data_IF_018908974187
#
_entry.id   IF_018908974187
#
_cell.length_a   1.000
_cell.length_b   1.000
_cell.length_c   1.000
_cell.angle_alpha   90.00
_cell.angle_beta   90.00
_cell.angle_gamma   90.00
#
_symmetry.space_group_name_H-M   'P 1'
#
loop_
_entity.id
_entity.type
_entity.pdbx_description
1 polymer ?
#
# COMPACT_ATOMS: atom_id res chain seq x y z
N UNK A 1 31.93 -9.30 -11.62
CA UNK A 1 31.20 -8.48 -10.30
C UNK A 1 30.82 -9.38 -9.41
N UNK A 2 31.43 -9.34 -8.34
CA UNK A 2 31.42 -10.44 -7.27
C UNK A 2 29.48 -10.72 -7.09
N UNK A 3 29.36 -12.07 -6.38
CA UNK A 3 28.01 -12.45 -6.62
C UNK A 3 28.02 -12.80 -4.87
N UNK A 4 27.16 -12.53 -3.87
CA UNK A 4 26.85 -13.52 -2.77
C UNK A 4 25.94 -14.50 -2.75
N UNK A 5 26.50 -15.44 -2.26
CA UNK A 5 24.88 -16.56 -1.93
C UNK A 5 25.22 -16.44 -0.78
N UNK A 6 23.93 -17.07 -0.04
CA UNK A 6 23.13 -17.47 1.14
C UNK A 6 22.71 -18.53 0.75
N UNK A 7 23.19 -19.95 1.72
CA UNK A 7 22.30 -20.99 1.87
C UNK A 7 22.02 -22.02 3.20
N UNK A 8 21.11 -21.68 3.83
CA UNK A 8 21.03 -22.10 5.33
C UNK A 8 19.73 -23.05 4.85
N UNK A 9 19.72 -24.24 5.58
CA UNK A 9 18.79 -25.46 5.88
C UNK A 9 18.74 -25.42 7.52
N UNK A 10 17.89 -25.12 7.80
CA UNK A 10 17.51 -25.60 9.27
C UNK A 10 16.39 -26.78 9.46
N UNK A 11 16.93 -27.74 10.23
CA UNK A 11 16.53 -29.10 10.47
C UNK A 11 15.28 -28.83 11.24
N UNK A 12 15.55 -27.79 12.33
CA UNK A 12 14.61 -27.64 13.22
C UNK A 12 13.01 -26.96 12.62
N UNK A 13 12.94 -26.24 11.44
CA UNK A 13 11.80 -25.74 10.94
C UNK A 13 11.01 -27.05 10.30
N UNK A 14 9.53 -26.56 10.45
CA UNK A 14 8.18 -27.73 9.78
C UNK A 14 8.68 -26.88 8.10
N UNK A 15 8.23 -28.28 7.45
CA UNK A 15 7.78 -27.85 5.86
C UNK A 15 6.04 -27.24 6.17
N UNK A 16 5.62 -26.42 4.89
CA UNK A 16 4.32 -26.40 4.92
C UNK A 16 3.38 -27.25 5.46
N UNK A 17 3.52 -28.39 4.80
CA UNK A 17 2.82 -29.57 4.89
C UNK A 17 2.85 -30.31 5.79
N UNK A 18 4.15 -29.82 6.98
CA UNK A 18 3.95 -30.28 8.18
C UNK A 18 3.59 -29.69 9.40
N UNK A 19 3.56 -28.58 8.97
CA UNK A 19 3.22 -27.57 9.87
C UNK A 19 1.69 -27.55 10.98
N UNK A 20 1.38 -27.96 11.98
CA UNK A 20 0.31 -27.96 12.65
C UNK A 20 0.13 -26.72 13.10
N UNK A 21 -1.77 -26.24 13.54
CA UNK A 21 -2.43 -24.99 13.46
C UNK A 21 -1.35 -24.41 14.89
N UNK A 22 -0.87 -24.73 15.46
CA UNK A 22 0.22 -24.52 16.59
C UNK A 22 1.64 -23.58 16.64
N UNK A 23 2.40 -23.31 15.02
CA UNK A 23 3.28 -23.04 14.86
C UNK A 23 3.26 -21.67 15.03
N UNK A 24 4.94 -20.85 16.12
CA UNK A 24 4.87 -19.67 16.56
C UNK A 24 4.66 -18.93 15.45
N UNK A 25 5.35 -19.42 14.50
CA UNK A 25 5.41 -18.45 13.02
C UNK A 25 5.48 -19.43 12.10
N UNK A 26 4.41 -18.82 11.12
CA UNK A 26 4.26 -19.40 9.43
C UNK A 26 5.15 -18.61 8.81
N UNK A 27 5.02 -17.47 8.52
CA UNK A 27 6.18 -16.77 7.61
C UNK A 27 7.21 -15.54 8.58
N UNK A 28 8.28 -15.46 8.07
CA UNK A 28 9.33 -14.41 8.74
C UNK A 28 9.36 -13.57 7.56
N UNK A 29 9.01 -12.75 7.93
CA UNK A 29 9.44 -10.49 7.12
C UNK A 29 10.81 -10.74 7.41
N UNK A 30 11.83 -10.91 5.77
CA UNK A 30 12.75 -10.73 6.26
C UNK A 30 13.68 -9.15 6.45
N UNK A 31 12.33 -7.87 5.98
CA UNK A 31 12.63 -6.62 6.12
C UNK A 31 12.53 -6.22 7.47
N UNK A 32 11.75 -7.36 8.70
CA UNK A 32 11.58 -6.92 9.74
C UNK A 32 13.12 -7.10 10.60
N UNK A 33 13.18 -6.23 11.81
CA UNK A 33 13.40 -6.53 13.15
C UNK A 33 12.54 -7.18 13.83
N UNK A 34 12.80 -7.93 14.16
CA UNK A 34 11.93 -8.73 15.89
C UNK A 34 12.62 -9.23 17.31
N UNK A 35 11.56 -8.27 18.31
CA UNK A 35 11.57 -8.22 19.61
C UNK A 35 12.35 -9.49 20.35
N UNK A 36 12.95 -9.54 20.74
CA UNK A 36 13.47 -10.99 21.45
C UNK A 36 13.18 -10.85 23.22
N UNK A 37 13.09 -10.12 23.81
CA UNK A 37 12.35 -10.22 25.02
C UNK A 37 11.60 -9.29 25.47
N UNK A 38 10.50 -8.44 24.56
CA UNK A 38 9.70 -7.45 25.02
C UNK A 38 10.70 -6.01 24.70
N UNK A 39 11.86 -6.38 25.40
CA UNK A 39 12.55 -5.01 25.34
C UNK A 39 12.54 -4.31 23.84
N UNK A 40 13.96 -3.16 24.06
CA UNK A 40 14.43 -2.97 22.61
C UNK A 40 15.56 -3.65 21.89
N UNK A 41 15.38 -4.56 22.50
CA UNK A 41 16.73 -5.78 21.65
C UNK A 41 15.67 -6.15 20.56
N UNK A 42 16.15 -5.73 19.43
CA UNK A 42 16.21 -6.48 18.21
C UNK A 42 16.84 -7.43 17.27
N UNK A 43 16.54 -8.51 16.88
CA UNK A 43 17.15 -9.79 16.14
C UNK A 43 17.31 -9.40 14.68
N UNK A 44 18.67 -9.29 14.04
CA UNK A 44 17.99 -9.34 12.42
C UNK A 44 18.69 -11.07 12.01
N UNK A 45 17.96 -11.97 11.34
CA UNK A 45 18.04 -12.69 11.09
C UNK A 45 19.01 -12.91 9.41
N UNK A 46 20.33 -13.73 9.67
CA UNK A 46 21.15 -13.50 8.13
C UNK A 46 20.05 -14.67 7.01
N UNK A 47 19.61 -15.69 7.09
CA UNK A 47 18.84 -16.31 6.56
C UNK A 47 17.40 -16.38 7.38
N UNK A 48 16.42 -15.29 7.17
CA UNK A 48 14.95 -15.55 7.41
C UNK A 48 13.96 -16.07 7.15
N UNK A 49 13.76 -17.32 7.02
CA UNK A 49 12.80 -18.26 6.48
C UNK A 49 12.28 -19.16 7.93
N UNK A 50 11.23 -19.40 7.76
CA UNK A 50 10.27 -20.24 8.41
C UNK A 50 10.29 -21.50 7.88
N UNK A 51 10.71 -21.43 6.84
CA UNK A 51 11.04 -23.17 6.01
C UNK A 51 12.22 -23.59 6.27
N UNK A 52 12.71 -25.13 6.28
CA UNK A 52 13.83 -25.76 6.04
C UNK A 52 14.89 -25.02 5.11
N UNK A 53 14.43 -24.67 3.68
CA UNK A 53 15.52 -23.99 2.96
C UNK A 53 15.41 -22.86 2.71
N UNK A 54 16.43 -21.95 2.84
CA UNK A 54 16.35 -20.65 2.48
C UNK A 54 17.61 -20.52 1.44
N UNK A 55 17.63 -19.98 0.11
CA UNK A 55 18.55 -19.44 -1.06
C UNK A 55 18.34 -18.37 -1.18
N UNK A 56 19.59 -17.02 -1.24
CA UNK A 56 19.48 -16.08 -1.48
C UNK A 56 20.60 -15.96 -2.58
N UNK A 57 20.70 -15.49 -3.52
CA UNK A 57 21.38 -15.09 -4.90
C UNK A 57 21.64 -13.55 -4.67
N UNK A 58 22.68 -12.75 -5.04
CA UNK A 58 22.71 -11.69 -5.32
C UNK A 58 24.12 -11.43 -6.03
N UNK A 59 23.34 -10.66 -7.38
CA UNK A 59 24.80 -10.25 -7.96
C UNK A 59 24.53 -8.92 -8.93
N UNK A 60 25.31 -8.01 -8.55
CA UNK A 60 24.60 -6.33 -8.93
C UNK A 60 23.54 -5.80 -8.93
N UNK A 61 22.80 -6.47 -10.29
CA UNK A 61 21.01 -5.53 -10.43
C UNK A 61 20.56 -7.31 -10.54
N UNK A 62 21.06 -8.30 -10.21
CA UNK A 62 20.42 -9.53 -9.84
C UNK A 62 19.88 -9.80 -8.52
N UNK A 63 19.19 -10.57 -8.49
CA UNK A 63 18.71 -10.59 -6.70
C UNK A 63 17.59 -12.07 -7.02
N UNK A 64 17.30 -13.46 -6.61
CA UNK A 64 17.00 -14.31 -6.35
C UNK A 64 16.83 -14.65 -4.90
N UNK A 65 15.57 -14.80 -4.72
CA UNK A 65 15.28 -15.66 -3.18
C UNK A 65 14.32 -16.65 -3.44
N UNK A 66 14.89 -17.94 -2.40
CA UNK A 66 13.55 -18.89 -2.38
C UNK A 66 13.95 -19.36 -0.86
N UNK A 67 12.95 -19.11 0.06
CA UNK A 67 11.99 -18.65 1.17
C UNK A 67 10.70 -17.44 1.71
N UNK A 68 11.26 -16.79 2.59
CA UNK A 68 10.17 -15.95 3.05
C UNK A 68 10.43 -14.72 2.55
N UNK A 69 9.56 -13.97 1.92
CA UNK A 69 9.75 -12.60 1.05
C UNK A 69 8.33 -12.00 1.01
N UNK A 70 8.83 -10.30 0.89
CA UNK A 70 7.94 -9.65 0.31
C UNK A 70 7.36 -9.26 -0.67
N UNK A 71 6.34 -9.59 -1.42
CA UNK A 71 6.13 -9.59 -2.97
C UNK A 71 6.30 -7.61 -3.56
N UNK A 72 6.57 -6.90 -2.89
CA UNK A 72 7.14 -5.25 -3.14
C UNK A 72 6.78 -4.79 -4.32
N UNK A 73 5.58 -5.11 -5.30
CA UNK A 73 5.13 -4.61 -5.95
C UNK A 73 4.36 -3.22 -5.46
N UNK A 74 5.18 -2.11 -5.26
CA UNK A 74 4.66 -0.73 -4.70
C UNK A 74 4.91 0.50 -6.03
N UNK A 75 5.42 0.25 -6.86
CA UNK A 75 5.72 1.33 -7.43
C UNK A 75 4.37 2.14 -8.08
N UNK A 76 3.33 1.12 -8.74
CA UNK A 76 2.03 1.53 -9.23
C UNK A 76 1.34 1.27 -7.80
N UNK A 77 0.15 2.68 -7.99
CA UNK A 77 -0.78 2.68 -7.31
C UNK A 77 -2.21 1.39 -7.55
N UNK A 78 -2.81 1.33 -8.52
CA UNK A 78 -3.85 0.22 -9.11
C UNK A 78 -3.27 -0.72 -8.87
N UNK A 79 -1.95 -1.45 -9.36
CA UNK A 79 -1.45 -2.70 -9.44
C UNK A 79 -0.80 -3.02 -8.11
N UNK A 80 -0.31 -2.00 -7.31
CA UNK A 80 0.07 -2.69 -5.92
C UNK A 80 -0.34 -3.91 -5.65
N UNK A 81 0.91 -4.48 -4.94
CA UNK A 81 0.59 -5.93 -4.45
C UNK A 81 1.79 -6.17 -3.28
N UNK A 82 1.48 -6.31 -2.17
CA UNK A 82 2.43 -6.29 -1.17
C UNK A 82 1.96 -7.09 -0.15
N UNK A 83 2.68 -8.49 0.35
CA UNK A 83 2.39 -9.44 0.59
C UNK A 83 3.62 -9.92 1.45
N UNK A 84 3.71 -10.96 2.21
CA UNK A 84 4.33 -11.55 3.05
C UNK A 84 4.44 -13.09 2.44
N UNK A 85 5.22 -13.91 1.74
CA UNK A 85 5.03 -15.30 1.28
C UNK A 85 6.27 -16.20 1.38
N UNK A 86 6.08 -17.12 1.34
CA UNK A 86 7.09 -18.45 1.62
C UNK A 86 6.92 -19.00 -0.10
N UNK A 87 7.97 -18.63 -0.58
CA UNK A 87 8.25 -19.32 -2.32
C UNK A 87 9.57 -18.41 -3.20
N UNK A 88 9.79 -18.34 -4.17
CA UNK A 88 10.66 -17.89 -5.20
C UNK A 88 10.33 -16.64 -5.09
N UNK A 89 11.29 -15.53 -5.51
CA UNK A 89 10.88 -14.00 -5.90
C UNK A 89 12.40 -13.42 -6.17
N UNK A 90 12.09 -13.00 -7.94
CA UNK A 90 13.20 -12.80 -8.52
C UNK A 90 12.95 -11.74 -8.68
N UNK A 91 14.38 -10.35 -8.83
CA UNK A 91 14.36 -9.13 -8.92
C UNK A 91 15.61 -8.97 -10.15
N UNK A 92 15.49 -8.06 -11.03
CA UNK A 92 16.65 -7.49 -11.99
C UNK A 92 16.16 -5.82 -12.39
N UNK A 93 17.01 -5.43 -11.40
CA UNK A 93 17.15 -3.84 -11.96
C UNK A 93 18.32 -3.12 -12.60
N UNK A 94 18.25 -3.29 -13.88
CA UNK A 94 19.02 -2.97 -15.00
C UNK A 94 18.64 -1.34 -15.17
N UNK A 95 19.70 -0.86 -15.79
CA UNK A 95 19.51 0.99 -16.29
C UNK A 95 18.32 0.74 -17.03
N UNK A 96 18.12 0.09 -18.44
CA UNK A 96 17.08 -0.05 -19.05
C UNK A 96 15.92 -0.58 -18.74
N UNK A 97 16.12 -1.73 -18.30
CA UNK A 97 15.25 -2.98 -17.96
C UNK A 97 14.81 -3.00 -16.91
N UNK A 98 13.80 -3.40 -16.14
CA UNK A 98 13.61 -3.95 -14.91
C UNK A 98 12.74 -4.73 -14.83
N UNK A 99 12.91 -5.67 -14.11
CA UNK A 99 11.72 -7.04 -13.67
C UNK A 99 11.52 -7.31 -12.22
N UNK A 100 10.58 -7.66 -11.49
CA UNK A 100 10.03 -8.18 -10.59
C UNK A 100 9.22 -9.33 -10.53
N UNK A 101 9.66 -10.44 -10.48
CA UNK A 101 8.41 -11.67 -10.05
C UNK A 101 8.57 -12.71 -8.99
N UNK A 102 7.56 -13.11 -8.63
CA UNK A 102 7.21 -14.33 -7.44
C UNK A 102 6.27 -15.10 -8.05
N UNK A 103 6.11 -16.08 -7.20
CA UNK A 103 5.30 -17.11 -7.01
C UNK A 103 5.53 -17.92 -5.56
N UNK A 104 5.14 -18.44 -5.20
CA UNK A 104 4.31 -18.57 -3.77
C UNK A 104 2.94 -19.72 -3.68
N UNK A 105 2.76 -20.78 -2.75
CA UNK A 105 1.88 -21.33 -2.64
C UNK A 105 1.86 -20.77 -1.29
N UNK A 106 0.43 -20.73 -1.20
CA UNK A 106 -0.43 -20.38 0.60
C UNK A 106 -1.86 -20.70 0.15
N UNK A 107 -2.20 -21.07 1.38
CA UNK A 107 -3.44 -21.06 2.33
C UNK A 107 -4.33 -19.65 3.03
N UNK A 108 -3.13 -18.99 3.19
CA UNK A 108 -3.36 -17.51 3.49
C UNK A 108 -4.33 -16.67 2.97
N UNK A 109 -5.41 -15.90 3.58
CA UNK A 109 -6.35 -14.97 2.63
C UNK A 109 -5.36 -13.93 3.55
N UNK A 110 -5.36 -13.04 2.59
CA UNK A 110 -5.06 -11.20 3.09
C UNK A 110 -5.92 -10.56 3.44
N UNK A 111 -6.16 -9.63 4.28
CA UNK A 111 -7.27 -9.16 4.45
C UNK A 111 -6.78 -7.88 5.31
N UNK A 112 -7.87 -6.63 4.94
CA UNK A 112 -7.15 -5.18 4.92
C UNK A 112 -8.49 -4.76 5.40
N UNK A 113 -8.15 -4.12 6.72
CA UNK A 113 -9.04 -3.17 7.14
C UNK A 113 -8.71 -1.88 7.57
N UNK A 114 -10.10 -0.82 7.66
CA UNK A 114 -9.60 0.64 7.57
C UNK A 114 -10.79 1.20 9.02
N UNK A 115 -10.62 1.60 10.44
CA UNK A 115 -10.93 1.69 11.05
C UNK A 115 -10.78 2.96 11.12
N UNK A 116 -11.95 4.00 11.42
CA UNK A 116 -11.48 5.31 12.19
C UNK A 116 -11.20 5.20 13.45
N UNK A 117 -10.24 6.34 13.57
CA UNK A 117 -9.65 6.46 14.83
C UNK A 117 -11.17 7.24 15.95
N UNK A 118 -10.99 6.96 17.15
CA UNK A 118 -12.11 7.36 17.82
C UNK A 118 -12.24 8.11 19.59
N UNK A 119 -10.78 8.45 19.36
CA UNK A 119 -10.10 9.19 20.16
C UNK A 119 -9.91 8.79 21.48
N UNK A 120 -9.61 6.95 21.62
CA UNK A 120 -9.55 5.64 22.45
C UNK A 120 -8.41 4.90 21.98
N UNK A 121 -7.90 4.37 23.35
CA UNK A 121 -6.55 3.52 23.03
C UNK A 121 -7.51 1.76 22.53
N UNK A 122 -8.47 1.98 22.54
CA UNK A 122 -9.01 1.16 21.89
C UNK A 122 -10.40 0.18 22.81
N UNK A 123 -11.29 -0.85 22.82
CA UNK A 123 -10.50 -1.87 21.99
C UNK A 123 -11.28 -1.29 20.53
N UNK A 124 -10.60 -1.52 19.31
CA UNK A 124 -10.92 -1.65 17.97
C UNK A 124 -10.91 -3.34 17.76
N UNK A 125 -11.97 -3.80 16.49
CA UNK A 125 -11.91 -5.14 16.16
C UNK A 125 -11.67 -4.91 14.92
N UNK A 126 -10.91 -6.06 14.37
CA UNK A 126 -10.48 -6.46 12.98
C UNK A 126 -11.70 -7.07 12.63
N UNK A 127 -12.21 -7.00 11.22
CA UNK A 127 -13.49 -8.12 10.57
C UNK A 127 -13.31 -9.61 10.68
N UNK A 128 -11.80 -9.60 10.77
CA UNK A 128 -11.79 -11.36 11.20
C UNK A 128 -10.46 -11.77 12.37
N UNK A 129 -10.91 -12.96 12.60
CA UNK A 129 -10.05 -13.21 13.69
C UNK A 129 -9.13 -14.85 13.22
N UNK A 130 -8.73 -15.31 14.53
CA UNK A 130 -7.92 -15.98 14.15
C UNK A 130 -6.59 -15.53 13.13
N UNK A 131 -5.71 -14.41 13.20
CA UNK A 131 -5.20 -14.25 12.46
C UNK A 131 -3.94 -14.32 12.72
N UNK A 132 -3.18 -14.71 12.05
CA UNK A 132 -1.62 -15.27 11.33
C UNK A 132 -0.96 -14.54 12.44
N UNK A 133 0.11 -14.61 13.21
CA UNK A 133 0.81 -14.53 14.14
C UNK A 133 1.98 -13.70 13.51
N UNK A 134 2.39 -12.59 13.53
CA UNK A 134 3.42 -11.64 12.77
C UNK A 134 2.88 -11.50 11.51
N UNK A 135 1.71 -11.69 10.92
CA UNK A 135 1.25 -11.35 9.79
C UNK A 135 0.85 -9.47 9.55
N UNK A 136 0.31 -9.23 11.03
CA UNK A 136 -0.10 -7.83 10.87
C UNK A 136 0.80 -6.89 10.95
N UNK A 137 0.09 -5.92 10.09
CA UNK A 137 0.62 -4.32 9.90
C UNK A 137 -0.43 -3.43 9.95
N UNK A 138 0.11 -2.27 10.89
CA UNK A 138 -0.51 -1.29 11.46
C UNK A 138 -0.20 -0.18 10.96
N UNK A 139 -1.19 1.01 10.28
CA UNK A 139 -0.49 2.26 9.76
C UNK A 139 -1.74 3.27 10.36
N UNK A 140 -1.36 4.09 11.05
CA UNK A 140 -2.21 5.13 11.14
C UNK A 140 -2.10 6.19 9.71
N UNK A 141 -3.05 6.29 9.06
CA UNK A 141 -2.87 7.37 8.15
C UNK A 141 -4.05 8.34 8.42
N UNK A 142 -3.59 9.96 7.90
CA UNK A 142 -3.99 11.03 8.15
C UNK A 142 -5.05 10.95 6.77
N UNK A 143 -5.97 11.13 6.61
CA UNK A 143 -6.41 11.62 5.00
C UNK A 143 -7.04 12.79 4.97
N UNK A 144 -6.84 13.31 3.84
CA UNK A 144 -7.59 14.90 4.06
C UNK A 144 -9.00 14.79 3.51
N UNK A 145 -9.44 15.88 4.77
CA UNK A 145 -10.64 15.99 4.97
C UNK A 145 -12.07 15.62 3.83
N UNK A 146 -11.51 16.76 2.96
CA UNK A 146 -12.24 16.51 1.58
C UNK A 146 -11.88 15.73 0.47
N UNK A 147 -10.56 14.99 0.33
CA UNK A 147 -10.07 14.19 -0.46
C UNK A 147 -9.71 12.84 0.32
N UNK A 148 -10.74 11.81 1.03
CA UNK A 148 -9.84 10.89 1.85
C UNK A 148 -9.17 9.75 0.95
N UNK A 149 -9.24 9.92 -0.51
CA UNK A 149 -7.94 9.49 -1.45
C UNK A 149 -6.52 9.86 -1.22
N UNK A 150 -6.30 10.98 -0.32
CA UNK A 150 -5.03 11.44 -0.38
C UNK A 150 -4.78 11.30 0.76
N UNK A 151 -3.59 10.53 1.24
CA UNK A 151 -2.80 10.42 2.59
C UNK A 151 -2.31 11.49 2.74
N UNK A 152 -2.50 12.33 3.60
CA UNK A 152 -1.36 13.71 4.11
C UNK A 152 -0.34 12.98 4.95
N UNK A 153 -0.85 12.12 6.11
CA UNK A 153 0.43 11.58 6.95
C UNK A 153 0.24 9.63 6.99
N UNK A 154 1.17 9.33 6.69
CA UNK A 154 0.98 7.95 7.18
C UNK A 154 2.77 7.64 8.21
N UNK A 155 2.04 6.60 9.35
CA UNK A 155 2.78 6.63 10.22
C UNK A 155 2.61 4.95 10.23
N UNK A 156 4.06 3.97 10.47
CA UNK A 156 3.52 2.87 10.69
C UNK A 156 3.74 2.41 11.80
N UNK A 157 3.19 1.60 12.44
CA UNK A 157 3.70 1.24 13.72
C UNK A 157 3.88 0.33 14.08
N UNK A 158 4.50 -0.02 15.55
CA UNK A 158 5.15 -1.20 15.86
C UNK A 158 4.37 -2.31 16.80
N UNK A 159 4.22 -3.18 16.69
CA UNK A 159 3.99 -4.01 17.42
C UNK A 159 4.69 -4.08 19.05
N UNK A 160 3.49 -4.08 20.15
CA UNK A 160 4.69 -4.59 21.48
C UNK A 160 4.90 -3.00 21.70
N UNK A 161 5.47 -1.97 20.93
CA UNK A 161 6.04 -0.57 21.40
C UNK A 161 4.42 0.29 21.23
N UNK A 162 3.73 0.33 20.05
CA UNK A 162 2.38 1.38 19.79
C UNK A 162 1.12 0.63 19.80
N UNK A 163 1.37 -0.70 19.30
CA UNK A 163 0.06 -1.19 19.37
C UNK A 163 0.60 -3.14 20.03
N UNK A 164 -1.18 -3.59 20.93
CA UNK A 164 -1.05 -4.75 21.11
C UNK A 164 -2.40 -5.18 19.97
N UNK A 165 -1.87 -6.56 19.60
CA UNK A 165 -3.22 -7.61 18.77
C UNK A 165 -3.55 -8.66 19.41
N UNK A 166 -4.73 -9.22 19.88
CA UNK A 166 -4.90 -10.43 20.23
C UNK A 166 -5.36 -11.43 18.84
N UNK A 167 -4.72 -11.86 18.78
CA UNK A 167 -4.82 -12.89 17.00
C UNK A 167 -5.78 -13.48 17.28
N UNK A 168 -6.41 -14.36 18.30
CA UNK A 168 -7.76 -14.75 18.35
C UNK A 168 -9.02 -14.49 18.31
N UNK A 169 -8.94 -13.24 18.67
CA UNK A 169 -10.49 -12.26 18.38
C UNK A 169 -10.30 -11.03 17.64
N UNK A 170 -9.14 -10.49 16.78
CA UNK A 170 -9.33 -9.78 16.34
C UNK A 170 -8.92 -8.73 16.70
N UNK A 171 -8.40 -8.36 17.96
CA UNK A 171 -9.00 -6.90 18.97
C UNK A 171 -7.83 -6.40 18.73
N UNK A 172 -7.78 -4.80 18.41
CA UNK A 172 -6.31 -4.22 18.89
C UNK A 172 -6.40 -3.56 19.81
N UNK A 173 -5.06 -3.07 20.72
CA UNK A 173 -5.22 -1.92 21.83
C UNK A 173 -3.52 -0.84 21.46
N UNK A 174 -4.12 0.31 20.98
CA UNK A 174 -2.97 0.84 21.27
C UNK A 174 -2.71 1.56 22.35
N UNK A 175 -1.08 1.97 22.82
CA UNK A 175 -0.44 1.94 23.84
C UNK A 175 -0.93 4.25 23.90
N UNK A 176 -1.23 4.55 22.90
CA UNK A 176 -1.80 5.72 22.97
C UNK A 176 -3.44 6.09 22.40
N UNK A 177 -4.19 7.06 22.53
CA UNK A 177 -5.17 7.08 22.26
C UNK A 177 -4.86 7.44 20.84
N UNK A 178 -6.20 6.79 19.80
CA UNK A 178 -6.51 6.98 18.06
C UNK A 178 -6.73 8.23 18.49
N UNK A 179 -6.71 9.89 17.16
CA UNK A 179 -7.66 10.47 17.42
C UNK A 179 -8.30 10.19 16.32
N UNK A 180 -9.58 10.59 16.40
CA UNK A 180 -10.52 11.11 15.32
C UNK A 180 -10.29 11.69 13.95
N UNK A 181 -9.55 12.51 14.30
CA UNK A 181 -9.39 13.74 13.28
C UNK A 181 -7.72 14.36 13.68
N UNK A 182 -7.15 14.74 13.18
CA UNK A 182 -5.72 15.74 13.37
C UNK A 182 -6.49 17.20 13.72
N UNK A 183 -5.23 18.34 14.14
CA UNK A 183 -5.57 19.71 14.40
C UNK A 183 -5.71 20.58 13.12
N UNK A 184 -5.66 19.63 12.19
CA UNK A 184 -6.69 20.57 10.71
C UNK A 184 -8.26 20.07 10.18
N UNK A 185 -8.63 19.16 11.46
CA UNK A 185 -9.69 18.41 11.18
C UNK A 185 -9.35 16.88 10.10
N UNK A 186 -8.70 16.94 9.37
CA UNK A 186 -8.46 15.52 8.90
C UNK A 186 -9.19 14.37 9.15
N UNK A 187 -9.29 13.68 8.65
CA UNK A 187 -9.74 11.91 9.35
C UNK A 187 -8.97 11.50 9.37
N UNK A 188 -8.30 10.28 10.94
CA UNK A 188 -7.27 9.43 11.50
C UNK A 188 -7.95 8.02 11.12
N UNK A 189 -6.99 7.01 10.56
CA UNK A 189 -7.76 5.82 10.34
C UNK A 189 -6.55 5.07 10.44
N UNK A 190 -6.70 3.63 11.63
CA UNK A 190 -6.20 2.59 11.45
C UNK A 190 -6.30 1.77 9.89
N UNK A 191 -5.52 1.55 9.60
CA UNK A 191 -5.23 0.60 8.18
C UNK A 191 -4.49 -0.35 8.89
N UNK A 192 -5.19 -1.65 9.13
CA UNK A 192 -4.72 -2.45 9.07
C UNK A 192 -4.47 -3.91 8.42
N UNK A 193 -3.81 -4.67 7.93
CA UNK A 193 -3.33 -5.41 6.53
C UNK A 193 -3.08 -6.86 7.68
N UNK A 194 -3.26 -7.85 7.85
CA UNK A 194 -3.06 -9.27 8.22
C UNK A 194 -3.73 -10.36 7.21
N UNK A 195 -3.22 -11.58 8.08
CA UNK A 195 -3.51 -13.00 7.33
C UNK A 195 -4.12 -13.26 8.13
N UNK A 196 -5.28 -14.34 7.78
CA UNK A 196 -6.27 -15.50 8.77
C UNK A 196 -5.59 -16.78 7.78
N UNK A 197 -5.50 -17.65 8.23
CA UNK A 197 -5.49 -19.03 7.73
C UNK A 197 -7.04 -19.46 7.00
N UNK A 198 -6.83 -20.23 5.83
CA UNK A 198 -8.30 -20.26 5.08
C UNK A 198 -8.01 -22.21 5.51
N UNK A 199 -9.25 -22.57 5.70
CA UNK A 199 -10.16 -24.07 5.57
C UNK A 199 -9.41 -24.71 4.13
N UNK A 200 -9.06 -24.25 3.11
CA UNK A 200 -8.85 -24.68 1.86
C UNK A 200 -7.22 -25.26 2.07
N UNK A 201 -7.25 -25.60 0.45
CA UNK A 201 -5.78 -26.53 0.12
C UNK A 201 -4.99 -25.08 -0.13
N UNK A 202 -4.17 -25.44 -0.29
CA UNK A 202 -2.80 -24.56 -0.33
C UNK A 202 -3.02 -24.06 -1.85
N UNK A 203 -2.93 -23.15 -2.73
CA UNK A 203 -3.41 -22.28 -3.33
C UNK A 203 -1.84 -21.89 -4.49
N UNK A 204 -1.61 -21.71 -5.36
CA UNK A 204 -0.36 -20.94 -6.39
C UNK A 204 -0.86 -19.69 -6.58
N UNK A 205 -0.18 -18.70 -6.20
CA UNK A 205 -0.16 -17.42 -5.87
C UNK A 205 1.34 -16.78 -7.25
N UNK A 206 1.36 -15.98 -8.12
CA UNK A 206 2.11 -15.34 -8.68
C UNK A 206 1.92 -14.21 -9.32
N UNK A 207 2.96 -13.50 -9.91
CA UNK A 207 3.09 -12.26 -10.60
C UNK A 207 4.35 -11.78 -10.46
N UNK A 208 4.07 -10.37 -11.33
CA UNK A 208 5.31 -9.23 -11.46
C UNK A 208 5.02 -8.44 -12.16
N UNK A 209 6.29 -7.54 -12.20
CA UNK A 209 6.27 -6.20 -12.82
C UNK A 209 7.23 -6.23 -13.95
N UNK A 210 7.24 -5.99 -14.96
CA UNK A 210 8.65 -5.48 -16.27
C UNK A 210 8.22 -4.20 -15.96
N UNK A 211 9.75 -3.35 -16.41
CA UNK A 211 9.69 -1.78 -16.18
C UNK A 211 10.83 -1.61 -17.68
N UNK A 212 10.56 -0.71 -18.69
CA UNK A 212 11.44 -0.17 -19.84
C UNK A 212 11.68 1.52 -19.66
N UNK A 213 12.84 1.79 -19.31
CA UNK A 213 13.42 3.05 -19.68
C UNK A 213 14.03 3.85 -20.70
N UNK A 214 12.68 4.58 -21.38
CA UNK A 214 13.02 5.08 -22.83
C UNK A 214 13.71 6.51 -22.78
N UNK A 215 14.39 7.48 -23.46
CA UNK A 215 14.37 8.70 -23.73
C UNK A 215 15.30 9.34 -22.68
N UNK A 216 16.42 8.27 -22.30
CA UNK A 216 17.41 9.01 -21.68
C UNK A 216 16.82 8.89 -20.18
N UNK A 217 16.08 7.69 -19.67
CA UNK A 217 15.44 8.05 -18.58
C UNK A 217 14.29 8.28 -18.19
N UNK A 218 13.38 9.26 -19.10
CA UNK A 218 12.64 10.51 -18.95
C UNK A 218 11.17 9.59 -18.81
N UNK A 219 11.36 8.70 -19.70
CA UNK A 219 10.00 7.86 -20.21
C UNK A 219 10.19 6.53 -19.56
N UNK A 220 9.26 5.93 -18.41
CA UNK A 220 9.27 4.80 -18.00
C UNK A 220 7.97 4.41 -18.53
N UNK A 221 7.97 3.30 -18.26
CA UNK A 221 6.75 2.33 -19.36
C UNK A 221 6.83 0.80 -18.60
N UNK A 222 5.37 0.46 -17.73
CA UNK A 222 5.13 -0.70 -17.17
C UNK A 222 4.29 -1.33 -17.50
N UNK A 223 4.09 -2.71 -17.26
CA UNK A 223 3.47 -3.30 -17.20
C UNK A 223 3.38 -4.60 -15.60
N UNK A 224 2.32 -5.22 -15.71
CA UNK A 224 2.21 -5.65 -14.16
C UNK A 224 0.83 -6.72 -14.44
N UNK A 225 1.41 -8.06 -13.68
CA UNK A 225 0.15 -9.00 -13.72
C UNK A 225 0.64 -9.59 -13.12
N UNK A 226 -0.47 -10.57 -12.11
CA UNK A 226 -0.55 -10.81 -10.88
C UNK A 226 -2.08 -12.06 -10.60
N UNK A 227 -1.89 -13.26 -10.15
CA UNK A 227 -2.48 -14.08 -9.92
C UNK A 227 -2.68 -14.51 -8.44
N UNK A 228 -3.82 -14.36 -7.58
CA UNK A 228 -4.12 -14.17 -6.44
C UNK A 228 -4.51 -16.25 -6.53
N UNK A 229 -4.00 -17.07 -6.20
CA UNK A 229 -4.84 -18.13 -5.83
C UNK A 229 -5.36 -17.91 -4.41
N UNK A 230 -6.52 -18.22 -4.06
CA UNK A 230 -7.02 -18.33 -2.97
C UNK A 230 -8.49 -19.27 -3.21
N UNK A 231 -9.21 -20.02 -2.37
CA UNK A 231 -10.30 -20.49 -2.46
C UNK A 231 -11.33 -20.04 -1.91
N UNK A 232 -11.26 -19.12 -1.50
CA UNK A 232 -12.18 -17.93 -0.96
C UNK A 232 -12.61 -16.37 -1.51
N UNK A 233 -11.08 -16.35 -2.19
CA UNK A 233 -11.26 -14.61 -2.90
C UNK A 233 -10.10 -14.92 -3.81
N UNK A 234 -9.88 -15.49 -4.38
CA UNK A 234 -9.06 -15.65 -5.47
C UNK A 234 -9.31 -14.32 -6.76
N UNK A 235 -8.14 -14.62 -7.43
CA UNK A 235 -8.21 -13.15 -8.68
C UNK A 235 -6.95 -12.96 -9.57
N UNK A 236 -7.25 -12.23 -10.48
CA UNK A 236 -6.42 -11.84 -11.25
C UNK A 236 -6.46 -10.30 -11.68
N UNK A 237 -4.73 -9.59 -11.75
CA UNK A 237 -5.21 -8.33 -11.49
C UNK A 237 -3.99 -7.78 -12.97
N UNK A 238 -4.13 -7.08 -13.31
CA UNK A 238 -3.67 -6.60 -14.70
C UNK A 238 -3.62 -5.11 -14.89
N UNK A 239 -2.39 -4.67 -15.02
CA UNK A 239 -2.05 -3.23 -15.70
C UNK A 239 -1.11 -2.76 -15.80
N UNK A 240 -1.12 -1.52 -16.63
CA UNK A 240 0.08 -0.88 -17.21
C UNK A 240 0.10 0.69 -16.69
N UNK A 241 1.49 0.84 -16.32
CA UNK A 241 1.71 1.98 -16.01
C UNK A 241 3.00 3.03 -17.28
N UNK A 242 2.71 4.17 -17.16
CA UNK A 242 3.31 5.20 -18.02
C UNK A 242 4.03 6.56 -16.77
N UNK A 243 5.43 6.82 -16.73
CA UNK A 243 5.74 8.18 -16.12
C UNK A 243 6.75 8.41 -16.82
N UNK A 244 6.50 9.88 -17.20
CA UNK A 244 6.63 11.10 -18.24
C UNK A 244 7.46 11.90 -17.73
N UNK A 245 8.47 12.42 -17.39
CA UNK A 245 9.58 13.09 -17.15
C UNK A 245 9.26 14.48 -18.06
N UNK A 246 8.52 15.27 -18.29
CA UNK A 246 8.39 16.03 -19.49
C UNK A 246 9.10 17.59 -19.00
N UNK A 247 9.62 17.72 -17.67
CA UNK A 247 10.66 18.33 -17.75
C UNK A 247 11.33 18.39 -16.12
N UNK A 248 12.18 18.69 -15.83
CA UNK A 248 13.02 18.60 -13.77
C UNK A 248 11.67 18.62 -13.34
N UNK A 249 11.04 19.00 -13.43
CA UNK A 249 10.01 19.98 -12.42
C UNK A 249 8.59 19.48 -12.82
N UNK A 250 8.61 18.40 -13.74
CA UNK A 250 7.18 18.23 -14.47
C UNK A 250 7.00 16.90 -15.03
N UNK A 251 6.20 16.18 -14.31
CA UNK A 251 6.06 14.53 -14.34
C UNK A 251 4.45 14.00 -14.85
N UNK A 252 4.17 13.01 -16.18
CA UNK A 252 2.66 13.04 -16.27
C UNK A 252 2.78 11.83 -15.51
N UNK A 253 2.11 11.09 -14.72
CA UNK A 253 1.71 9.83 -14.37
C UNK A 253 0.53 9.27 -14.56
N UNK A 254 0.08 8.05 -15.80
CA UNK A 254 -0.88 7.35 -15.98
C UNK A 254 -0.94 5.75 -15.95
N UNK A 255 -2.12 5.54 -15.15
CA UNK A 255 -1.77 3.99 -14.70
C UNK A 255 -3.31 3.55 -15.15
N UNK A 256 -3.83 2.31 -15.72
CA UNK A 256 -4.73 1.98 -16.39
C UNK A 256 -4.75 0.28 -16.08
N UNK A 257 -5.75 -0.27 -15.03
CA UNK A 257 -5.59 -1.57 -14.33
C UNK A 257 -7.02 -2.25 -14.36
N UNK A 258 -7.22 -3.55 -15.04
CA UNK A 258 -8.01 -4.31 -14.59
C UNK A 258 -8.07 -5.76 -13.99
N UNK A 259 -9.45 -5.82 -12.97
CA UNK A 259 -9.20 -7.04 -12.13
C UNK A 259 -10.34 -7.87 -12.37
N UNK A 260 -10.35 -9.44 -12.48
CA UNK A 260 -11.38 -10.14 -12.04
C UNK A 260 -11.23 -11.24 -10.57
N UNK A 261 -11.86 -11.29 -10.03
CA UNK A 261 -12.46 -11.42 -8.47
C UNK A 261 -12.95 -12.68 -8.37
N UNK A 262 -13.44 -13.69 -7.88
CA UNK A 262 -14.14 -14.82 -7.55
C UNK A 262 -14.32 -14.37 -6.13
N UNK A 263 -15.63 -14.32 -5.66
CA UNK A 263 -15.54 -14.76 -4.09
C UNK A 263 -16.86 -15.97 -4.06
N UNK A 264 -16.06 -16.99 -3.23
CA UNK A 264 -17.44 -17.93 -3.41
C UNK A 264 -17.71 -18.42 -4.87
N UNK A 265 -18.97 -18.33 -5.36
CA UNK A 265 -19.61 -18.28 -6.79
C UNK A 265 -19.95 -17.42 -7.49
N UNK A 266 -19.23 -15.99 -6.92
CA UNK A 266 -19.76 -14.77 -8.00
C UNK A 266 -17.99 -14.25 -8.75
N UNK A 267 -18.19 -14.37 -9.62
CA UNK A 267 -17.23 -13.30 -10.32
C UNK A 267 -17.73 -12.39 -10.34
N UNK A 268 -16.98 -11.44 -10.02
CA UNK A 268 -16.65 -9.64 -10.06
C UNK A 268 -15.73 -9.44 -11.37
N UNK A 269 -15.92 -7.97 -12.05
CA UNK A 269 -14.32 -7.35 -12.56
C UNK A 269 -14.81 -6.22 -12.26
N UNK A 270 -13.61 -5.52 -12.88
CA UNK A 270 -13.66 -4.01 -12.60
C UNK A 270 -12.22 -3.36 -13.12
N UNK A 271 -12.48 -2.15 -13.40
CA UNK A 271 -11.61 -1.50 -13.41
C UNK A 271 -11.25 -0.10 -12.55
N UNK A 272 -9.69 0.34 -13.40
CA UNK A 272 -9.53 1.31 -12.75
C UNK A 272 -8.53 2.48 -13.68
N UNK A 273 -8.79 3.97 -13.78
CA UNK A 273 -8.06 4.43 -14.07
C UNK A 273 -7.29 6.09 -13.16
N UNK A 274 -6.07 5.97 -13.75
CA UNK A 274 -5.06 7.35 -12.62
C UNK A 274 -4.46 8.06 -13.90
N UNK A 275 -4.53 9.20 -13.95
CA UNK A 275 -3.83 10.29 -14.91
C UNK A 275 -3.35 11.24 -13.72
N UNK A 276 -2.35 11.97 -13.68
CA UNK A 276 -2.00 13.23 -13.22
C UNK A 276 -0.92 13.26 -13.93
N UNK A 277 -0.91 14.74 -13.82
CA UNK A 277 0.18 16.32 -14.45
C UNK A 277 0.67 16.63 -13.09
N UNK A 278 1.86 16.64 -12.65
CA UNK A 278 2.52 17.42 -11.36
C UNK A 278 3.69 18.38 -11.94
N UNK A 279 3.19 19.52 -11.24
CA UNK A 279 4.36 20.22 -11.60
C UNK A 279 5.19 20.61 -10.28
N UNK A 280 6.51 20.85 -9.59
CA UNK A 280 6.74 21.25 -8.40
C UNK A 280 8.27 21.83 -8.48
N UNK A 281 7.90 23.62 -8.69
CA UNK A 281 9.45 24.32 -8.18
C UNK A 281 9.22 25.05 -6.87
N UNK A 282 10.09 25.89 -6.55
CA UNK A 282 10.11 26.72 -5.47
C UNK A 282 9.07 27.73 -5.35
N UNK A 283 8.55 27.91 -5.84
CA UNK A 283 7.61 28.94 -6.58
C UNK A 283 6.56 28.17 -6.60
N UNK A 284 5.63 27.26 -7.46
CA UNK A 284 4.45 26.90 -7.67
C UNK A 284 4.75 24.98 -7.46
N UNK A 285 3.76 25.13 -6.63
CA UNK A 285 3.42 23.67 -7.04
C UNK A 285 2.11 23.23 -7.96
N UNK A 286 1.43 22.59 -9.01
CA UNK A 286 0.32 22.28 -9.10
C UNK A 286 0.40 21.08 -9.88
N UNK A 287 -0.92 20.70 -9.68
CA UNK A 287 -1.31 19.09 -9.60
C UNK A 287 -2.78 19.09 -11.04
N UNK A 288 -2.79 18.79 -11.89
CA UNK A 288 -4.16 18.51 -12.27
C UNK A 288 -4.13 16.52 -11.97
N UNK A 289 -5.43 16.11 -11.45
CA UNK A 289 -5.75 14.52 -11.68
C UNK A 289 -7.06 13.86 -11.73
N UNK A 290 -6.96 13.16 -12.49
CA UNK A 290 -8.40 12.17 -13.08
C UNK A 290 -7.98 10.76 -12.36
N UNK A 291 -9.21 10.19 -11.32
CA UNK A 291 -8.92 9.38 -11.04
C UNK A 291 -10.59 8.00 -11.24
N UNK A 292 -10.27 6.95 -11.45
CA UNK A 292 -11.45 6.25 -11.35
C UNK A 292 -11.46 5.22 -11.05
N UNK A 293 -12.33 4.56 -10.10
CA UNK A 293 -11.92 2.81 -10.18
C UNK A 293 -13.59 2.62 -9.53
N UNK A 294 -13.80 1.49 -10.50
CA UNK A 294 -15.25 0.57 -10.42
C UNK A 294 -15.46 -0.16 -8.93
N UNK A 295 -16.50 -0.33 -8.31
CA UNK A 295 -16.59 -0.62 -7.05
C UNK A 295 -15.95 -2.19 -6.84
N UNK A 296 -16.00 -3.28 -7.72
CA UNK A 296 -15.52 -4.51 -7.60
C UNK A 296 -13.85 -4.63 -8.23
N UNK A 297 -13.37 -3.18 -8.45
CA UNK A 297 -12.04 -3.43 -9.04
C UNK A 297 -11.03 -3.95 -7.36
N UNK A 298 -10.01 -4.43 -8.02
CA UNK A 298 -8.60 -4.75 -7.04
C UNK A 298 -8.52 -5.75 -6.14
N UNK A 299 -7.67 -6.85 -5.79
CA UNK A 299 -7.38 -7.74 -5.21
C UNK A 299 -7.43 -7.72 -3.25
N UNK A 300 -8.10 -6.92 -3.06
CA UNK A 300 -8.12 -6.40 -1.46
C UNK A 300 -6.92 -5.60 -1.21
N UNK A 301 -5.76 -5.34 -1.72
CA UNK A 301 -5.02 -4.42 -1.41
C UNK A 301 -4.67 -3.31 -1.80
N UNK A 302 -6.36 -2.74 -2.61
CA UNK A 302 -6.35 -1.38 -3.14
C UNK A 302 -7.15 -0.35 -2.06
N UNK A 303 -6.71 0.76 -2.37
CA UNK A 303 -7.50 1.93 -1.39
C UNK A 303 -9.17 1.89 -1.43
N UNK A 304 -10.06 0.78 -0.58
CA UNK A 304 -11.35 1.47 -0.49
C UNK A 304 -12.33 2.60 -0.58
N UNK A 305 -11.19 3.72 -0.18
CA UNK A 305 -11.70 4.92 -0.21
C UNK A 305 -11.64 5.47 -1.69
N UNK A 306 -11.45 4.96 -2.55
CA UNK A 306 -11.74 5.19 -3.80
C UNK A 306 -12.46 4.08 -5.16
N UNK A 307 -13.12 3.35 -3.62
CA UNK A 307 -14.16 1.82 -4.20
C UNK A 307 -15.33 2.85 -5.50
N UNK A 308 -16.00 2.75 -6.22
CA UNK A 308 -16.54 3.30 -6.47
C UNK A 308 -17.06 4.30 -7.07
N UNK A 309 -15.71 5.34 -7.15
CA UNK A 309 -15.40 6.34 -7.18
C UNK A 309 -14.74 7.68 -8.54
N UNK A 310 -15.20 8.43 -9.12
CA UNK A 310 -14.80 9.35 -10.19
C UNK A 310 -14.37 10.20 -9.96
N UNK A 311 -13.15 10.59 -9.91
CA UNK A 311 -12.54 12.26 -9.17
C UNK A 311 -11.89 12.63 -10.49
N UNK A 312 -11.66 14.16 -10.53
CA UNK A 312 -10.79 15.28 -11.21
C UNK A 312 -11.00 16.21 -10.45
N UNK A 313 -9.84 17.30 -10.46
CA UNK A 313 -9.37 18.12 -10.38
C UNK A 313 -8.02 18.55 -10.27
N UNK A 314 -7.85 19.92 -9.72
CA UNK A 314 -6.70 20.82 -9.62
C UNK A 314 -6.22 21.34 -8.51
N UNK A 315 -5.52 21.09 -8.28
CA UNK A 315 -4.56 21.97 -7.04
C UNK A 315 -3.23 22.81 -7.97
N UNK A 316 -3.35 23.70 -6.70
CA UNK A 316 -2.19 24.98 -7.01
C UNK A 316 -2.03 25.52 -5.77
N UNK A 317 -0.41 25.62 -5.82
CA UNK A 317 0.20 26.49 -4.31
C UNK A 317 0.92 27.45 -5.23
N UNK A 318 1.36 28.39 -4.85
CA UNK A 318 2.01 30.33 -5.10
C UNK A 318 2.54 31.03 -4.65
N UNK A 319 3.75 30.96 -4.46
CA UNK A 319 4.72 31.68 -3.80
C UNK A 319 4.51 32.81 -4.30
N UNK A 320 3.77 34.10 -4.00
CA UNK A 320 3.45 35.01 -4.92
C UNK A 320 4.77 36.22 -4.38
N UNK A 321 4.96 36.22 -3.16
CA UNK A 321 6.38 36.62 -2.42
C UNK A 321 6.47 35.52 -0.77
N UNK A 322 7.74 35.75 -0.66
CA UNK A 322 8.31 35.50 0.29
C UNK A 322 7.65 35.09 1.44
N UNK A 323 6.92 35.92 1.56
CA UNK A 323 6.14 36.06 2.74
C UNK A 323 4.23 35.57 2.54
N UNK A 324 3.94 35.76 0.82
CA UNK A 324 2.59 35.58 0.83
C UNK A 324 2.43 34.09 -0.66
N UNK A 325 1.30 33.31 0.45
CA UNK A 325 1.26 32.58 -0.37
C UNK A 325 -0.16 32.11 -1.27
N UNK A 326 -0.61 31.54 -2.20
CA UNK A 326 -2.02 31.52 -2.78
C UNK A 326 -2.12 30.35 -3.13
N UNK A 327 -3.39 29.20 -2.45
CA UNK A 327 -3.29 27.98 -2.16
C UNK A 327 -5.16 28.10 -3.30
N UNK A 328 -5.09 27.21 -4.16
CA UNK A 328 -6.25 27.06 -5.36
C UNK A 328 -6.79 25.64 -5.27
N UNK A 329 -8.17 24.67 -4.76
CA UNK A 329 -8.22 23.12 -4.85
C UNK A 329 -9.41 23.84 -5.73
N UNK A 330 -9.29 22.62 -6.91
CA UNK A 330 -11.53 22.40 -7.26
C UNK A 330 -11.30 21.03 -8.09
N UNK A 331 -12.44 20.71 -7.20
CA UNK A 331 -12.27 18.91 -7.95
C UNK A 331 -13.84 18.88 -7.66
N UNK A 332 -14.27 17.70 -8.69
CA UNK A 332 -15.64 16.92 -8.59
C UNK A 332 -15.09 15.73 -7.62
N UNK A 333 -16.35 15.24 -7.29
CA UNK A 333 -16.29 13.32 -6.68
C UNK A 333 -17.53 13.05 -6.94
N UNK A 334 -18.05 11.94 -7.76
CA UNK A 334 -19.10 11.12 -8.12
C UNK A 334 -18.89 9.54 -7.58
N UNK A 335 -20.14 9.37 -6.85
CA UNK A 335 -19.97 7.71 -6.19
C UNK A 335 -21.22 7.71 -7.14
N UNK A 336 -20.44 6.15 -7.24
CA UNK A 336 -21.82 5.39 -8.40
C UNK A 336 -22.65 4.59 -7.50
N UNK A 337 -22.58 4.20 -6.35
CA UNK A 337 -23.69 3.62 -5.60
C UNK A 337 -24.82 4.36 -5.34
N UNK A 338 -24.51 6.04 -4.91
CA UNK A 338 -25.76 6.24 -4.68
C UNK A 338 -25.84 8.04 -5.97
N UNK A 339 -25.04 8.07 -7.03
CA UNK A 339 -24.86 8.86 -8.08
C UNK A 339 -24.57 9.71 -7.69
N UNK A 340 -24.50 10.29 -6.53
CA UNK A 340 -24.32 11.37 -5.97
C UNK A 340 -22.78 12.18 -6.20
N UNK A 341 -22.82 13.28 -6.38
CA UNK A 341 -21.65 14.07 -6.98
C UNK A 341 -21.60 15.58 -6.24
N UNK A 342 -20.58 15.75 -5.92
CA UNK A 342 -19.83 16.56 -5.08
C UNK A 342 -18.94 17.75 -6.18
N UNK A 343 -19.39 18.98 -6.46
CA UNK A 343 -18.21 19.84 -6.65
C UNK A 343 -17.85 21.03 -5.85
N UNK A 344 -16.63 20.74 -5.16
CA UNK A 344 -15.84 21.88 -4.69
C UNK A 344 -14.65 22.71 -5.24
N UNK A 345 -14.50 24.00 -4.43
CA UNK A 345 -13.37 24.69 -4.71
C UNK A 345 -13.18 25.50 -3.52
N UNK A 346 -12.11 25.65 -2.90
CA UNK A 346 -10.83 26.11 -2.37
C UNK A 346 -9.90 27.14 -3.02
N UNK A 347 -9.89 28.50 -2.39
CA UNK A 347 -9.00 29.28 -2.70
C UNK A 347 -9.00 30.29 -1.08
N UNK A 348 -7.51 29.97 -0.89
CA UNK A 348 -6.94 31.12 0.10
C UNK A 348 -5.92 31.57 0.14
N UNK A 349 -5.78 32.25 1.01
CA UNK A 349 -4.36 33.39 0.85
C UNK A 349 -3.48 33.02 2.13
N UNK A 350 -2.81 32.67 1.90
CA UNK A 350 -1.65 32.73 3.51
C UNK A 350 -0.12 33.68 3.65
N UNK A 351 -1.01 34.73 4.50
CA UNK A 351 0.95 35.78 4.93
C UNK A 351 1.33 35.21 6.12
N UNK A 352 2.62 35.03 6.31
CA UNK A 352 3.58 34.87 7.09
C UNK A 352 4.44 35.72 7.07
N UNK A 353 4.81 35.83 8.47
CA UNK A 353 6.08 36.38 8.94
C UNK A 353 6.78 35.93 10.29
N UNK A 354 7.95 36.12 10.90
CA UNK A 354 8.34 35.76 11.90
C UNK A 354 7.62 35.12 12.91
N UNK A 355 6.72 36.04 13.84
CA UNK A 355 5.94 35.71 14.46
C UNK A 355 4.40 35.38 14.51
N UNK A 356 4.11 35.49 13.22
CA UNK A 356 2.51 35.45 13.11
C UNK A 356 2.32 34.81 11.53
N UNK A 357 1.01 34.00 11.20
CA UNK A 357 0.54 33.89 10.23
C UNK A 357 -0.65 33.79 10.42
N UNK A 358 -1.20 35.01 9.33
CA UNK A 358 -3.02 35.09 9.01
C UNK A 358 -3.39 33.91 7.33
N UNK A 359 -4.56 33.88 7.55
CA UNK A 359 -5.13 33.07 6.56
C UNK A 359 -6.38 33.55 6.00
N UNK A 360 -6.83 33.81 5.31
CA UNK A 360 -8.12 33.96 4.99
C UNK A 360 -8.15 33.25 3.31
N UNK A 361 -9.69 32.75 2.80
CA UNK A 361 -10.09 32.05 1.85
C UNK A 361 -11.53 31.99 2.01
N UNK A 362 -11.80 31.30 0.97
CA UNK A 362 -13.09 30.99 0.13
C UNK A 362 -13.78 29.56 0.04
N UNK A 363 -14.30 29.14 0.34
CA UNK A 363 -14.61 27.35 0.11
C UNK A 363 -16.47 27.28 -0.41
N UNK A 364 -16.22 26.72 -1.67
CA UNK A 364 -17.66 26.77 -2.35
C UNK A 364 -17.68 25.28 -2.18
N UNK A 365 -19.25 24.64 -2.13
CA UNK A 365 -19.56 23.47 -2.14
C UNK A 365 -20.60 22.86 -2.51
N UNK A 366 -21.34 22.48 -3.55
CA UNK A 366 -22.10 21.90 -4.18
C UNK A 366 -22.52 20.24 -4.12
N UNK A 367 -23.51 19.99 -3.81
CA UNK A 367 -23.83 18.20 -3.56
C UNK A 367 -24.87 17.97 -4.58
#
# INVERSE_FOLDING_TARGET
>A
GDMLMTLAYDTSNQSDSERSDGSLFQTINPDKYYTLYGDATEQRFDAPSAEKLYLRIEREQFYALFGDFNTGLTVTELSRYSRSMTGIKTEYDGKRYGINAFAAESDQVFIRDQIQGNGTSGLYYLSENNIIINSDKVTLETRDRFRPDIVVESRELSRFLDYNINTQNGSLFFKQPVPSRDEFFNPVYIVAVYETASAGEEELSGGGRARVKLLDDRLELGVSAIHQGDTETGGNLFGTDLRYDISRNTELRVEIAGSDTTTGTNDESGNAYLAQLAHHDPRMSARLYFREQDIAFGLGQQSSSNSGTRRYGADLRYLLSENLVVNGEAFQDEVFVNDNKRDSATANIEYFRDNYRLSTGLIYTRD
#
